data_IF_287215859845
#
_entry.id   IF_287215859845
#
_cell.length_a   1.000
_cell.length_b   1.000
_cell.length_c   1.000
_cell.angle_alpha   90.00
_cell.angle_beta   90.00
_cell.angle_gamma   90.00
#
_symmetry.space_group_name_H-M   'P 1'
#
loop_
_entity.id
_entity.type
_entity.pdbx_description
1 polymer ?
#
# COMPACT_ATOMS: atom_id res chain seq x y z
N UNK A 1 -10.36 -18.10 -0.59
CA UNK A 1 -9.90 -16.32 -0.56
C UNK A 1 -10.30 -16.14 -1.88
N UNK A 2 -10.70 -15.02 -1.75
CA UNK A 2 -11.34 -13.87 -2.62
C UNK A 2 -10.22 -12.90 -3.04
N UNK A 3 -10.37 -12.38 -4.56
CA UNK A 3 -9.52 -11.34 -4.47
C UNK A 3 -10.47 -10.01 -5.61
N UNK A 4 -10.19 -8.87 -5.09
CA UNK A 4 -10.78 -8.07 -6.26
C UNK A 4 -10.06 -7.84 -7.02
N UNK A 5 -10.21 -7.57 -8.02
CA UNK A 5 -9.53 -7.21 -9.15
C UNK A 5 -9.83 -6.43 -10.41
N UNK A 6 -9.49 -5.31 -11.17
CA UNK A 6 -9.75 -4.61 -11.76
C UNK A 6 -10.01 -5.10 -13.25
N UNK A 7 -11.35 -4.86 -13.72
CA UNK A 7 -12.12 -5.88 -15.12
C UNK A 7 -11.31 -6.20 -16.00
N UNK A 8 -10.13 -5.23 -16.28
CA UNK A 8 -8.95 -6.17 -17.85
C UNK A 8 -7.77 -6.78 -16.79
N UNK A 9 -7.95 -7.03 -15.68
CA UNK A 9 -7.08 -8.02 -15.07
C UNK A 9 -7.71 -9.72 -15.16
N UNK A 10 -9.22 -9.72 -14.61
CA UNK A 10 -9.77 -10.97 -15.02
C UNK A 10 -9.90 -11.80 -15.95
N UNK A 11 -9.24 -11.35 -17.35
CA UNK A 11 -9.44 -12.12 -18.58
C UNK A 11 -7.69 -12.69 -18.75
N UNK A 12 -6.94 -11.91 -17.85
CA UNK A 12 -5.08 -12.60 -18.03
C UNK A 12 -4.82 -13.57 -16.89
N UNK A 13 -5.69 -13.77 -15.72
CA UNK A 13 -5.33 -13.94 -14.71
C UNK A 13 -6.28 -15.43 -13.88
N UNK A 14 -7.84 -15.48 -14.41
CA UNK A 14 -8.92 -15.85 -13.92
C UNK A 14 -8.47 -16.80 -13.91
N UNK A 15 -8.21 -17.92 -14.78
CA UNK A 15 -8.15 -19.54 -14.95
C UNK A 15 -7.01 -20.04 -14.06
N UNK A 16 -5.75 -18.91 -13.71
CA UNK A 16 -4.66 -19.16 -12.89
C UNK A 16 -5.06 -19.27 -11.22
N UNK A 17 -5.76 -17.89 -11.36
CA UNK A 17 -6.38 -17.91 -9.54
C UNK A 17 -7.53 -18.93 -9.20
N UNK A 18 -8.58 -19.06 -10.20
CA UNK A 18 -9.71 -20.03 -10.43
C UNK A 18 -8.88 -21.57 -9.74
N UNK A 19 -7.48 -21.82 -10.60
CA UNK A 19 -7.17 -23.66 -10.28
C UNK A 19 -6.59 -23.91 -8.50
N UNK A 20 -6.18 -22.11 -8.26
CA UNK A 20 -5.67 -22.37 -6.70
C UNK A 20 -7.06 -22.28 -5.66
N UNK A 21 -8.24 -22.26 -6.17
CA UNK A 21 -9.55 -22.11 -5.57
C UNK A 21 -9.87 -20.79 -5.14
N UNK A 22 -9.26 -19.61 -5.85
CA UNK A 22 -9.21 -17.94 -5.52
C UNK A 22 -10.62 -18.14 -6.30
N UNK A 23 -11.58 -17.31 -5.58
CA UNK A 23 -12.41 -16.83 -5.90
C UNK A 23 -12.35 -15.21 -6.56
N UNK A 24 -12.67 -14.53 -7.72
CA UNK A 24 -12.61 -13.63 -8.76
C UNK A 24 -14.00 -12.58 -8.26
N UNK A 25 -13.49 -11.20 -7.62
CA UNK A 25 -15.04 -10.42 -8.03
C UNK A 25 -14.32 -8.81 -8.45
N UNK A 26 -15.41 -8.19 -9.14
CA UNK A 26 -14.90 -7.27 -9.85
C UNK A 26 -14.40 -6.21 -8.35
N UNK A 27 -13.29 -5.50 -8.87
CA UNK A 27 -13.01 -4.28 -8.36
C UNK A 27 -13.70 -3.31 -8.27
N UNK A 28 -13.22 -2.29 -7.41
CA UNK A 28 -14.43 -0.97 -7.44
C UNK A 28 -13.22 0.31 -8.80
N UNK A 29 -14.00 1.08 -8.89
CA UNK A 29 -13.24 1.97 -10.24
C UNK A 29 -12.91 2.88 -9.75
N UNK A 30 -12.73 3.85 -8.73
CA UNK A 30 -12.14 4.82 -8.69
C UNK A 30 -11.12 4.82 -7.41
N UNK A 31 -11.91 3.71 -5.72
CA UNK A 31 -11.61 3.92 -4.62
C UNK A 31 -10.81 2.55 -4.47
N UNK A 32 -10.00 2.36 -3.58
CA UNK A 32 -9.64 1.27 -3.02
C UNK A 32 -10.52 0.36 -2.14
N UNK A 33 -11.49 1.16 -1.51
CA UNK A 33 -12.78 0.61 -0.35
C UNK A 33 -13.52 -0.27 -1.29
N UNK A 34 -13.90 0.48 -2.48
CA UNK A 34 -14.80 0.18 -3.03
C UNK A 34 -14.74 -1.20 -3.72
N UNK A 35 -13.28 -1.83 -4.10
CA UNK A 35 -12.66 -3.00 -4.51
C UNK A 35 -12.77 -4.02 -3.14
N UNK A 36 -12.70 -3.09 -1.62
CA UNK A 36 -12.12 -4.49 -0.49
C UNK A 36 -13.99 -4.55 -0.20
N UNK A 37 -15.14 -3.65 -0.47
CA UNK A 37 -16.38 -4.04 0.11
C UNK A 37 -17.22 -4.55 -0.99
N UNK A 38 -16.53 -4.74 -2.66
CA UNK A 38 -17.43 -5.77 -3.26
C UNK A 38 -16.88 -7.18 -2.89
N UNK A 39 -15.70 -7.29 -2.16
CA UNK A 39 -14.79 -8.62 -1.91
C UNK A 39 -15.72 -9.16 -0.58
N UNK A 40 -15.99 -8.05 0.17
CA UNK A 40 -16.68 -8.07 1.15
C UNK A 40 -17.83 -9.28 1.16
N UNK A 41 -18.32 -8.52 0.24
CA UNK A 41 -20.44 -8.92 0.46
C UNK A 41 -20.07 -10.64 -0.59
N UNK A 42 -18.98 -11.15 -1.66
CA UNK A 42 -18.69 -12.35 -1.65
C UNK A 42 -18.54 -13.74 -0.71
N UNK A 43 -18.08 -12.40 0.87
CA UNK A 43 -17.49 -13.41 1.90
C UNK A 43 -18.44 -14.05 2.55
N UNK A 44 -18.63 -15.27 3.01
CA UNK A 44 -19.48 -15.90 3.43
C UNK A 44 -19.86 -15.54 4.91
N UNK A 45 -20.91 -15.98 5.06
CA UNK A 45 -21.61 -15.01 6.26
C UNK A 45 -20.78 -16.19 7.92
N UNK A 46 -20.22 -17.22 7.06
CA UNK A 46 -19.72 -17.99 8.39
C UNK A 46 -18.71 -17.98 8.75
N UNK A 47 -17.55 -16.85 7.96
CA UNK A 47 -16.58 -16.32 8.35
C UNK A 47 -16.26 -15.58 9.36
N UNK A 48 -16.08 -16.28 10.69
CA UNK A 48 -15.69 -15.17 11.83
C UNK A 48 -14.48 -14.31 11.41
N UNK A 49 -13.34 -14.66 10.92
CA UNK A 49 -12.56 -13.47 10.26
C UNK A 49 -12.56 -13.08 9.08
N UNK A 50 -11.97 -11.71 8.81
CA UNK A 50 -11.66 -11.60 7.20
C UNK A 50 -9.82 -10.90 7.28
N UNK A 51 -9.17 -11.20 6.47
CA UNK A 51 -8.26 -10.50 6.21
C UNK A 51 -8.13 -9.49 4.68
N UNK A 52 -8.03 -8.38 4.82
CA UNK A 52 -7.14 -7.43 4.06
C UNK A 52 -5.91 -7.62 3.26
N UNK A 53 -5.72 -7.98 2.29
CA UNK A 53 -3.88 -7.88 1.95
C UNK A 53 -3.88 -7.20 0.82
N UNK A 54 -2.96 -6.61 0.50
CA UNK A 54 -2.49 -5.76 -0.89
C UNK A 54 -1.60 -6.84 -1.43
N UNK A 55 -1.95 -6.87 -2.98
CA UNK A 55 -1.56 -8.07 -3.88
C UNK A 55 -0.08 -7.42 -4.28
N UNK A 56 0.54 -6.11 -4.09
CA UNK A 56 1.23 -5.31 -3.88
C UNK A 56 2.54 -6.06 -2.90
N UNK A 57 2.68 -6.44 -2.20
CA UNK A 57 3.23 -7.21 -0.72
C UNK A 57 3.54 -8.44 -0.89
N UNK A 58 4.03 -9.14 -2.30
CA UNK A 58 4.61 -10.77 -2.39
C UNK A 58 5.40 -11.28 -0.94
N UNK A 59 5.68 -10.28 -0.13
CA UNK A 59 7.25 -10.67 0.54
C UNK A 59 6.69 -11.07 2.00
N UNK A 60 5.67 -10.94 2.61
CA UNK A 60 4.70 -11.50 3.14
C UNK A 60 5.17 -12.94 4.23
N UNK A 61 5.67 -13.47 4.90
CA UNK A 61 6.03 -14.07 5.77
C UNK A 61 5.02 -14.82 6.14
N UNK A 62 5.25 -16.27 6.65
CA UNK A 62 4.61 -17.11 7.91
C UNK A 62 4.90 -16.59 8.79
N UNK A 63 5.52 -15.98 9.59
CA UNK A 63 5.93 -15.81 10.73
C UNK A 63 4.97 -14.54 11.02
N UNK A 64 5.05 -13.45 10.15
CA UNK A 64 4.64 -12.84 9.94
C UNK A 64 2.57 -12.60 10.35
N UNK A 65 2.31 -13.94 8.97
CA UNK A 65 0.97 -14.40 9.12
C UNK A 65 0.44 -14.80 10.62
N UNK A 66 1.22 -15.54 10.93
CA UNK A 66 1.22 -15.88 12.58
C UNK A 66 1.08 -15.10 13.39
N UNK A 67 1.90 -14.43 13.70
CA UNK A 67 1.65 -13.04 14.82
C UNK A 67 0.44 -12.16 14.50
N UNK A 68 -0.13 -12.35 13.39
CA UNK A 68 -1.15 -11.22 13.13
C UNK A 68 -2.69 -12.57 13.48
N UNK A 69 -2.31 -13.77 13.15
CA UNK A 69 -3.43 -15.03 13.49
C UNK A 69 -3.83 -14.93 14.53
N UNK A 70 -2.44 -15.36 15.18
CA UNK A 70 -2.61 -15.24 17.32
C UNK A 70 -3.34 -14.00 17.50
N UNK A 71 -2.87 -12.89 17.64
CA UNK A 71 -3.29 -11.21 17.36
C UNK A 71 -4.57 -11.56 17.45
N UNK A 72 -5.30 -12.02 16.42
CA UNK A 72 -6.44 -11.86 16.28
C UNK A 72 -7.49 -12.74 16.83
N UNK A 73 -7.07 -13.69 17.38
CA UNK A 73 -7.82 -15.04 18.36
C UNK A 73 -8.40 -13.98 19.74
N UNK A 74 -7.74 -12.97 19.68
CA UNK A 74 -8.02 -12.65 21.28
C UNK A 74 -8.79 -10.60 20.90
N UNK A 75 -8.08 -10.08 19.90
CA UNK A 75 -8.40 -8.65 19.86
C UNK A 75 -9.05 -9.07 17.84
N UNK A 76 -10.58 -7.68 17.76
CA UNK A 76 -11.38 -8.24 16.91
C UNK A 76 -10.63 -7.30 15.60
N UNK A 77 -9.92 -6.55 15.57
CA UNK A 77 -8.58 -5.43 14.46
C UNK A 77 -7.65 -5.44 15.03
N UNK A 78 -6.59 -6.46 13.95
CA UNK A 78 -5.48 -6.47 14.49
C UNK A 78 -4.55 -6.17 12.70
N UNK A 79 -3.59 -5.25 12.97
CA UNK A 79 -2.90 -4.70 12.08
C UNK A 79 -1.62 -4.70 11.72
N UNK A 80 -0.31 -5.10 11.14
CA UNK A 80 1.01 -4.66 11.53
C UNK A 80 1.71 -4.09 10.81
N UNK A 81 2.58 -2.86 11.98
CA UNK A 81 3.19 -1.62 11.93
C UNK A 81 4.61 -1.87 11.77
N UNK A 82 5.18 -0.92 10.94
CA UNK A 82 6.79 -0.97 10.97
C UNK A 82 7.06 0.27 11.86
N UNK A 83 8.06 -0.06 12.60
CA UNK A 83 8.22 1.61 12.76
C UNK A 83 9.27 2.49 12.19
N UNK A 84 8.84 3.54 12.34
CA UNK A 84 9.73 4.48 10.90
C UNK A 84 10.85 5.01 11.60
N UNK A 85 11.70 4.42 10.78
CA UNK A 85 13.11 4.80 10.82
C UNK A 85 13.82 6.26 10.29
N UNK A 86 13.17 7.06 9.91
CA UNK A 86 13.49 8.24 8.91
C UNK A 86 12.87 9.30 9.97
N UNK A 87 13.62 10.63 10.16
CA UNK A 87 12.66 11.78 10.57
C UNK A 87 11.55 12.55 9.94
N UNK A 88 10.17 12.79 10.80
CA UNK A 88 9.04 12.58 9.59
C UNK A 88 9.17 14.34 9.33
N UNK A 89 8.93 14.67 8.71
CA UNK A 89 8.67 16.55 8.16
C UNK A 89 7.52 16.78 7.75
N UNK A 90 6.55 17.90 8.47
CA UNK A 90 5.18 18.18 7.78
C UNK A 90 5.66 19.48 6.75
N UNK A 91 5.44 19.09 5.52
CA UNK A 91 5.58 20.40 5.15
C UNK A 91 4.40 20.95 4.41
N UNK A 92 4.90 22.46 4.03
CA UNK A 92 3.70 23.27 3.55
C UNK A 92 3.07 22.59 2.33
N UNK A 93 1.97 23.13 1.82
CA UNK A 93 0.99 23.16 0.34
C UNK A 93 1.88 23.72 -0.68
N UNK A 94 2.13 24.88 -0.58
CA UNK A 94 2.87 25.52 -1.38
C UNK A 94 4.51 25.26 -2.10
N UNK A 95 4.71 25.20 -3.23
CA UNK A 95 5.68 25.10 -3.50
C UNK A 95 6.79 26.69 -3.61
N UNK A 96 7.70 26.52 -3.10
CA UNK A 96 8.58 28.00 -3.45
C UNK A 96 9.46 27.58 -4.46
N UNK A 97 9.43 28.39 -5.27
CA UNK A 97 10.30 28.75 -6.40
C UNK A 97 11.62 29.26 -6.41
N UNK A 98 12.71 28.84 -5.89
CA UNK A 98 14.09 29.49 -5.60
C UNK A 98 14.02 30.22 -7.08
N UNK A 99 13.66 31.65 -7.11
CA UNK A 99 13.96 32.48 -8.06
C UNK A 99 15.58 32.87 -7.90
N UNK A 100 16.65 31.92 -8.31
CA UNK A 100 18.26 32.15 -8.55
C UNK A 100 18.31 33.34 -9.68
N UNK A 101 18.24 34.82 -8.77
CA UNK A 101 18.66 35.96 -9.96
C UNK A 101 19.91 35.85 -9.76
N UNK A 102 20.88 34.72 -10.45
CA UNK A 102 21.94 34.90 -10.94
C UNK A 102 22.34 36.01 -12.14
N UNK A 103 22.06 36.97 -11.76
CA UNK A 103 22.15 37.96 -13.43
C UNK A 103 23.68 38.09 -13.54
N UNK A 104 24.88 37.23 -13.25
CA UNK A 104 25.82 37.05 -13.30
C UNK A 104 25.68 35.63 -14.33
N UNK A 105 25.19 34.95 -14.08
CA UNK A 105 25.15 33.33 -14.83
C UNK A 105 24.28 33.67 -16.01
N UNK A 106 23.19 34.24 -15.93
CA UNK A 106 22.54 34.93 -17.36
C UNK A 106 23.82 35.31 -17.95
N UNK A 107 24.37 36.02 -17.74
CA UNK A 107 25.25 37.13 -19.01
C UNK A 107 26.27 36.40 -19.17
N UNK A 108 26.50 35.30 -18.48
CA UNK A 108 27.58 34.52 -18.76
C UNK A 108 27.66 33.36 -19.91
N UNK A 109 26.26 32.74 -19.73
CA UNK A 109 25.73 31.48 -20.20
C UNK A 109 24.85 31.19 -21.43
N UNK A 110 24.11 32.68 -21.90
CA UNK A 110 23.50 33.08 -22.34
C UNK A 110 22.28 32.30 -22.43
N UNK A 111 20.76 32.61 -23.14
CA UNK A 111 19.38 31.71 -23.04
C UNK A 111 19.40 30.48 -23.38
N UNK A 112 21.00 29.56 -23.10
CA UNK A 112 20.81 28.32 -23.71
C UNK A 112 20.55 27.24 -22.01
N UNK A 113 20.56 27.84 -21.08
CA UNK A 113 20.00 26.82 -20.27
C UNK A 113 18.61 26.72 -19.55
N UNK A 114 18.20 26.11 -19.68
CA UNK A 114 16.99 25.30 -19.07
C UNK A 114 17.55 25.66 -17.60
N UNK A 115 17.17 27.04 -16.72
CA UNK A 115 17.39 26.99 -15.51
C UNK A 115 16.05 25.69 -14.82
N UNK A 116 17.03 24.46 -14.62
CA UNK A 116 16.55 23.49 -13.89
C UNK A 116 15.75 24.56 -12.40
N UNK A 117 13.80 25.01 -13.06
CA UNK A 117 13.50 25.15 -11.50
C UNK A 117 13.58 24.14 -10.57
N UNK A 118 14.13 24.45 -9.33
CA UNK A 118 13.87 23.35 -8.20
C UNK A 118 12.74 24.04 -7.40
N UNK A 119 11.58 23.18 -7.32
CA UNK A 119 10.57 23.23 -6.81
C UNK A 119 10.68 22.51 -5.34
N UNK A 120 11.07 23.78 -4.44
CA UNK A 120 10.92 23.38 -2.76
C UNK A 120 9.68 23.12 -2.13
N UNK A 121 9.73 22.73 -0.91
CA UNK A 121 8.38 23.22 -0.05
C UNK A 121 9.24 23.06 1.70
N UNK A 122 8.76 24.56 2.19
CA UNK A 122 8.75 25.07 3.51
C UNK A 122 8.36 23.59 4.20
N UNK A 123 9.66 23.18 5.36
CA UNK A 123 9.25 22.47 6.37
C UNK A 123 8.49 22.77 7.55
N UNK A 124 7.52 22.64 7.90
CA UNK A 124 6.33 23.38 9.03
C UNK A 124 6.81 22.94 10.49
N UNK A 125 7.07 21.33 10.28
CA UNK A 125 7.38 21.16 11.62
C UNK A 125 8.16 19.72 11.62
N UNK A 126 8.65 19.23 12.57
CA UNK A 126 9.05 17.86 12.64
C UNK A 126 8.35 16.90 13.44
N UNK A 127 7.96 15.80 13.27
CA UNK A 127 6.83 14.84 13.84
C UNK A 127 7.93 14.41 14.71
N UNK A 128 6.77 13.82 16.02
CA UNK A 128 8.03 13.04 17.09
C UNK A 128 6.91 11.89 16.65
N UNK A 129 8.09 10.54 16.08
CA UNK A 129 7.82 9.17 15.50
C UNK A 129 7.96 8.85 16.54
N UNK A 130 8.22 8.50 17.89
CA UNK A 130 8.28 7.47 18.91
C UNK A 130 6.95 6.67 18.71
N UNK A 131 5.82 6.56 18.66
CA UNK A 131 4.53 5.88 18.33
C UNK A 131 4.06 6.21 16.91
N UNK A 132 4.57 6.26 16.21
CA UNK A 132 4.36 6.48 14.93
C UNK A 132 4.78 5.06 14.40
N UNK A 133 3.85 4.38 13.40
CA UNK A 133 4.53 2.75 12.79
C UNK A 133 3.63 3.14 11.32
N UNK A 134 4.29 2.51 10.43
CA UNK A 134 4.29 2.69 8.86
C UNK A 134 3.21 1.51 8.99
N UNK A 135 1.72 1.35 8.50
CA UNK A 135 1.02 0.34 8.71
C UNK A 135 1.32 -0.64 7.25
N UNK A 136 1.23 -1.88 7.56
CA UNK A 136 1.04 -2.88 6.59
C UNK A 136 -0.10 -3.76 6.65
N UNK A 137 -0.19 -4.75 5.61
CA UNK A 137 -1.21 -5.78 5.58
C UNK A 137 -0.28 -6.89 5.72
N UNK A 138 -1.29 -8.25 5.80
CA UNK A 138 -2.64 -8.44 6.00
C UNK A 138 -2.91 -7.68 7.46
N UNK A 139 -4.28 -6.89 7.08
CA UNK A 139 -5.26 -6.26 8.04
C UNK A 139 -6.29 -7.05 8.46
N UNK A 140 -6.31 -7.74 9.88
CA UNK A 140 -6.90 -8.44 10.15
C UNK A 140 -8.63 -8.62 11.00
N UNK A 141 -9.88 -8.58 10.32
CA UNK A 141 -10.65 -7.98 11.41
C UNK A 141 -11.61 -9.29 11.65
N UNK A 142 -12.39 -9.08 13.05
CA UNK A 142 -13.61 -9.60 12.69
C UNK A 142 -14.29 -9.19 11.56
N UNK A 143 -15.22 -10.39 11.17
CA UNK A 143 -15.79 -10.54 9.87
C UNK A 143 -16.92 -9.46 9.98
N UNK A 144 -17.52 -9.37 11.26
CA UNK A 144 -19.00 -8.77 11.48
C UNK A 144 -18.30 -7.16 11.93
N UNK A 145 -17.25 -7.13 12.48
CA UNK A 145 -17.07 -5.75 12.70
C UNK A 145 -16.33 -4.89 11.26
N UNK A 146 -15.49 -5.53 11.08
CA UNK A 146 -15.33 -4.99 9.08
C UNK A 146 -16.46 -4.63 8.43
N UNK A 147 -17.15 -5.82 8.56
CA UNK A 147 -18.30 -5.59 7.77
C UNK A 147 -19.84 -3.75 8.28
N UNK A 148 -19.59 -3.97 9.58
CA UNK A 148 -19.95 -2.60 10.17
C UNK A 148 -19.11 -1.75 9.67
N UNK A 149 -17.95 -1.66 9.52
CA UNK A 149 -16.96 -0.33 9.11
C UNK A 149 -17.13 -0.46 8.31
N UNK A 150 -17.61 -1.00 7.07
CA UNK A 150 -18.10 -0.74 5.48
C UNK A 150 -19.46 -0.47 5.62
N UNK A 151 -19.84 -0.72 6.15
CA UNK A 151 -22.10 0.03 6.06
C UNK A 151 -22.02 1.22 6.45
N UNK A 152 -20.92 1.96 6.95
CA UNK A 152 -20.75 3.65 7.45
C UNK A 152 -21.22 4.25 6.10
N UNK A 153 -22.01 5.77 6.44
CA UNK A 153 -22.38 6.17 5.33
C UNK A 153 -21.60 6.87 4.41
N UNK A 154 -20.20 7.42 4.92
CA UNK A 154 -19.66 7.81 4.11
C UNK A 154 -17.74 6.71 4.05
N UNK A 155 -17.17 6.27 3.40
CA UNK A 155 -16.41 5.80 3.46
C UNK A 155 -15.03 6.62 2.72
N UNK A 156 -15.07 7.94 2.13
CA UNK A 156 -14.18 8.29 1.17
C UNK A 156 -12.99 9.42 2.51
N UNK A 157 -11.61 8.73 1.83
CA UNK A 157 -10.51 9.64 2.00
C UNK A 157 -10.08 8.26 3.76
N UNK A 158 -10.74 6.90 3.37
CA UNK A 158 -10.02 6.40 4.03
C UNK A 158 -8.81 5.28 3.21
N UNK A 159 -7.73 5.92 3.94
CA UNK A 159 -6.60 5.18 3.19
C UNK A 159 -5.86 3.63 3.50
N UNK A 160 -6.38 2.61 4.46
CA UNK A 160 -6.90 1.48 4.58
C UNK A 160 -8.04 1.09 5.67
N UNK A 161 -8.34 -0.05 5.50
CA UNK A 161 -9.34 -0.58 6.23
C UNK A 161 -9.43 -0.63 8.04
N UNK A 162 -8.56 -0.35 8.60
CA UNK A 162 -8.11 0.03 9.61
C UNK A 162 -8.83 1.16 10.36
N UNK A 163 -8.86 2.08 9.32
CA UNK A 163 -9.21 3.76 9.45
C UNK A 163 -10.77 3.58 9.35
N UNK A 164 -10.72 2.88 8.76
CA UNK A 164 -13.16 2.41 9.07
C UNK A 164 -13.33 2.25 10.29
N UNK A 165 -12.89 1.47 11.01
CA UNK A 165 -12.91 0.62 12.20
C UNK A 165 -12.41 1.81 13.33
N UNK A 166 -11.31 2.41 13.19
CA UNK A 166 -11.22 3.71 14.34
C UNK A 166 -12.23 4.72 14.00
N UNK A 167 -12.93 5.11 12.72
CA UNK A 167 -14.20 5.43 12.66
C UNK A 167 -15.57 5.41 13.65
N UNK A 168 -15.11 4.08 14.08
CA UNK A 168 -16.26 3.46 14.51
C UNK A 168 -15.98 3.96 15.97
N UNK A 169 -14.65 4.01 16.45
CA UNK A 169 -14.36 3.99 17.68
C UNK A 169 -13.86 3.18 18.47
N UNK A 170 -13.67 1.85 17.36
CA UNK A 170 -12.97 0.30 17.90
C UNK A 170 -11.64 0.51 17.57
N UNK A 171 -11.13 -0.20 19.19
CA UNK A 171 -9.80 -0.37 18.78
C UNK A 171 -9.45 -1.11 18.08
N UNK A 172 -8.09 -1.07 17.58
CA UNK A 172 -7.05 -1.50 16.50
C UNK A 172 -5.34 -1.41 17.06
N UNK A 173 -5.62 -2.75 16.83
CA UNK A 173 -4.06 -3.23 17.74
C UNK A 173 -3.36 -3.54 16.84
N UNK A 174 -1.83 -3.09 17.38
CA UNK A 174 -0.92 -3.07 16.30
C UNK A 174 0.50 -4.15 16.76
N UNK A 175 0.86 -5.34 15.74
CA UNK A 175 1.73 -6.11 16.09
C UNK A 175 2.83 -5.72 14.97
N UNK A 176 4.01 -5.90 15.46
CA UNK A 176 5.14 -6.15 14.81
C UNK A 176 4.90 -6.13 13.21
N UNK A 177 5.11 -5.54 12.72
CA UNK A 177 5.82 -5.85 10.76
C UNK A 177 6.67 -6.11 10.93
N UNK A 178 7.23 -6.21 9.40
CA UNK A 178 8.27 -6.42 8.76
C UNK A 178 8.72 -5.63 7.64
N UNK A 179 10.20 -5.59 7.63
CA UNK A 179 10.76 -4.86 6.27
C UNK A 179 10.55 -5.69 4.63
N UNK A 180 10.59 -7.10 4.99
CA UNK A 180 10.18 -7.73 3.59
C UNK A 180 9.07 -7.32 3.10
N UNK A 181 8.66 -7.30 3.71
CA UNK A 181 6.46 -7.33 3.70
C UNK A 181 6.56 -5.49 2.75
N UNK A 182 7.24 -5.32 2.56
CA UNK A 182 7.56 -3.83 1.18
C UNK A 182 6.52 -4.06 0.49
N UNK A 183 5.43 -3.06 0.15
CA UNK A 183 4.78 -2.15 -0.73
C UNK A 183 6.11 -2.04 -1.92
N UNK A 184 5.18 -2.90 -3.20
CA UNK A 184 5.74 -2.72 -4.25
C UNK A 184 4.90 -1.79 -5.00
N UNK A 185 5.38 -0.45 -4.92
CA UNK A 185 5.00 1.00 -5.86
C UNK A 185 5.37 1.26 -7.00
N UNK A 186 6.97 1.58 -6.85
CA UNK A 186 7.58 1.44 -8.03
C UNK A 186 8.13 0.50 -8.41
N UNK A 187 9.30 0.90 -9.67
CA UNK A 187 9.79 -0.15 -10.18
C UNK A 187 11.17 -0.70 -9.50
N UNK A 188 11.82 0.46 -8.93
CA UNK A 188 12.96 0.06 -8.33
C UNK A 188 12.68 -1.02 -6.68
N UNK A 189 11.30 -0.66 -6.05
CA UNK A 189 10.64 -1.77 -5.22
C UNK A 189 10.72 -3.39 -5.56
N UNK A 190 10.49 -3.37 -6.86
CA UNK A 190 10.28 -4.84 -7.93
C UNK A 190 11.58 -5.46 -7.52
N UNK A 191 12.83 -4.62 -8.09
CA UNK A 191 14.32 -5.24 -7.75
C UNK A 191 14.39 -5.41 -6.75
N UNK A 192 14.53 -4.83 -5.34
CA UNK A 192 14.61 -5.09 -4.05
C UNK A 192 13.54 -6.34 -3.66
N UNK A 193 12.73 -6.11 -3.77
CA UNK A 193 11.57 -7.57 -3.70
C UNK A 193 12.09 -8.86 -4.58
N UNK A 194 12.36 -8.89 -5.55
CA UNK A 194 13.19 -9.88 -6.19
C UNK A 194 14.66 -10.70 -5.54
N UNK A 195 15.25 -9.41 -4.82
CA UNK A 195 16.34 -9.70 -4.25
C UNK A 195 16.03 -10.51 -2.73
N UNK A 196 14.78 -10.05 -2.20
CA UNK A 196 14.31 -10.46 -0.53
C UNK A 196 13.83 -11.68 -1.21
N UNK A 197 13.37 -12.08 -2.56
CA UNK A 197 12.41 -12.96 -2.14
C UNK A 197 13.69 -14.50 -2.70
N UNK A 198 14.87 -13.90 -3.35
CA UNK A 198 16.25 -14.77 -3.62
C UNK A 198 15.71 -15.19 -5.54
N UNK A 199 14.79 -14.21 -5.98
CA UNK A 199 14.30 -14.65 -7.77
C UNK A 199 15.48 -13.99 -7.96
N UNK A 200 15.77 -14.57 -9.21
CA UNK A 200 17.40 -14.28 -10.19
C UNK A 200 16.22 -13.19 -11.30
N UNK A 201 16.84 -11.77 -11.85
CA UNK A 201 16.67 -11.33 -13.07
C UNK A 201 16.27 -11.77 -13.81
N UNK A 202 15.25 -11.61 -14.27
CA UNK A 202 14.73 -12.70 -15.67
C UNK A 202 16.19 -12.38 -16.96
N UNK A 203 16.04 -13.41 -17.27
CA UNK A 203 17.42 -13.46 -17.92
C UNK A 203 16.58 -12.04 -19.42
N UNK A 204 17.52 -11.48 -19.66
CA UNK A 204 17.07 -10.41 -20.88
C UNK A 204 16.57 -11.36 -22.48
N UNK A 205 15.54 -11.11 -22.71
CA UNK A 205 15.07 -11.97 -24.03
C UNK A 205 16.18 -10.98 -25.08
N UNK A 206 16.76 -12.39 -25.60
CA UNK A 206 17.87 -11.75 -26.49
C UNK A 206 16.57 -11.47 -27.98
N UNK A 207 17.04 -10.55 -28.04
CA UNK A 207 16.53 -9.58 -29.36
C UNK A 207 16.85 -10.33 -30.20
N UNK A 208 16.73 -10.66 -31.17
CA UNK A 208 16.85 -11.55 -32.51
C UNK A 208 16.92 -10.26 -33.14
N UNK A 209 17.97 -9.82 -33.47
CA UNK A 209 18.18 -9.03 -34.40
C UNK A 209 17.86 -9.98 -35.62
N UNK A 210 16.90 -9.36 -36.62
CA UNK A 210 16.33 -9.77 -37.91
C UNK A 210 17.74 -8.83 -38.27
N UNK A 211 18.28 -9.37 -39.43
CA UNK A 211 19.05 -9.22 -40.70
C UNK A 211 18.08 -9.29 -41.58
#
# INVERSE_FOLDING_TARGET
VQVGVHAGLQHRHGAQLGFHGVRIVPGGREERWETVRNALQAVSQEATHVAVHDAARPGTSPELLDRVFEAAKVHAAVIPGLAVADTLKRVGEGTVRAEEEDAIADMILGDAVDAATSTARVVEATLDRTRVVAVQTPQMFRAELLRRAYAQPDLRGATDDAGLVERLGEPVMVVDGEFRNLKVTVPEDLALMRTILGLKAPEGRAVHKRF
#
